data_IF_368811017760
#
_entry.id   IF_368811017760
#
_cell.length_a   1.000
_cell.length_b   1.000
_cell.length_c   1.000
_cell.angle_alpha   90.00
_cell.angle_beta   90.00
_cell.angle_gamma   90.00
#
_symmetry.space_group_name_H-M   'P 1'
#
loop_
_entity.id
_entity.type
_entity.pdbx_description
1 polymer ?
#
# COMPACT_ATOMS: atom_id res chain seq x y z
N UNK A 1 -10.41 5.38 28.95
CA UNK A 1 -10.37 4.43 27.69
C UNK A 1 -8.75 4.81 27.50
N UNK A 2 -7.82 3.81 26.67
CA UNK A 2 -6.53 4.12 26.24
C UNK A 2 -6.80 4.41 24.95
N UNK A 3 -6.23 5.18 24.34
CA UNK A 3 -5.95 5.63 22.66
C UNK A 3 -5.32 3.93 22.31
N UNK A 4 -6.06 3.36 21.43
CA UNK A 4 -5.40 2.27 20.67
C UNK A 4 -3.88 2.22 20.18
N UNK A 5 -2.89 1.30 20.39
CA UNK A 5 -2.06 1.88 20.06
C UNK A 5 -1.78 1.66 18.34
N UNK A 6 -0.66 2.20 17.79
CA UNK A 6 -0.73 2.21 16.37
C UNK A 6 0.16 1.42 15.86
N UNK A 7 -0.38 0.19 15.21
CA UNK A 7 -0.30 -0.95 14.08
C UNK A 7 1.47 -0.81 13.84
N UNK A 8 2.13 -1.83 13.90
CA UNK A 8 3.40 -1.84 13.92
C UNK A 8 3.50 -1.72 11.94
N UNK A 9 4.84 -1.15 11.20
CA UNK A 9 4.48 -1.57 10.26
C UNK A 9 5.66 -3.16 10.00
N UNK A 10 4.67 -3.39 8.27
CA UNK A 10 5.14 -4.66 8.07
C UNK A 10 6.85 -4.33 7.24
N UNK A 11 8.11 -5.16 8.24
CA UNK A 11 9.60 -5.11 7.73
C UNK A 11 9.27 -5.50 6.74
N UNK A 12 9.92 -5.14 5.33
CA UNK A 12 10.27 -5.86 4.07
C UNK A 12 11.79 -5.57 3.89
N UNK A 13 11.81 -6.85 3.21
CA UNK A 13 13.45 -6.98 2.60
C UNK A 13 13.62 -6.42 1.46
N UNK A 14 14.66 -5.70 1.17
CA UNK A 14 14.59 -4.60 0.44
C UNK A 14 15.74 -5.00 -0.89
N UNK A 15 15.35 -4.99 -2.17
CA UNK A 15 16.10 -5.37 -3.22
C UNK A 15 16.10 -6.69 -3.34
N UNK A 16 15.40 -7.71 -2.70
CA UNK A 16 14.73 -8.75 -2.89
C UNK A 16 13.51 -8.86 -3.85
N UNK A 17 13.54 -9.91 -4.28
CA UNK A 17 12.25 -10.45 -5.14
C UNK A 17 11.36 -11.05 -4.06
N UNK A 18 9.80 -10.50 -3.46
CA UNK A 18 8.97 -11.04 -2.80
C UNK A 18 7.70 -11.76 -3.45
N UNK A 19 6.85 -12.65 -3.03
CA UNK A 19 6.29 -13.28 -4.21
C UNK A 19 4.62 -12.28 -3.15
N UNK A 20 3.97 -11.69 -4.04
CA UNK A 20 2.84 -10.79 -3.18
C UNK A 20 1.70 -11.27 -4.19
N UNK A 21 0.75 -10.17 -3.25
CA UNK A 21 -0.64 -10.00 -4.05
C UNK A 21 -1.25 -8.52 -3.99
N UNK A 22 -2.19 -8.35 -4.70
CA UNK A 22 -2.41 -6.93 -4.80
C UNK A 22 -4.07 -6.53 -4.09
N UNK A 23 -3.38 -6.56 -3.22
CA UNK A 23 -4.87 -5.73 -2.15
C UNK A 23 -5.57 -4.83 -2.46
N UNK A 24 -5.41 -3.49 -3.04
CA UNK A 24 -6.01 -2.46 -3.96
C UNK A 24 -5.31 -1.85 -4.94
N UNK A 25 -5.86 -1.45 -5.60
CA UNK A 25 -5.41 -0.79 -6.77
C UNK A 25 -6.15 0.76 -7.61
N UNK A 26 -5.45 1.47 -7.18
CA UNK A 26 -5.92 3.11 -7.72
C UNK A 26 -5.41 3.35 -8.96
N UNK A 27 -3.87 3.04 -9.33
CA UNK A 27 -2.91 3.34 -10.57
C UNK A 27 -1.96 2.97 -10.49
N UNK A 28 -1.03 2.69 -11.63
CA UNK A 28 0.74 2.53 -11.08
C UNK A 28 1.51 3.44 -10.11
N UNK A 29 1.03 4.40 -10.06
CA UNK A 29 1.61 5.22 -9.00
C UNK A 29 0.87 5.33 -7.81
N UNK A 30 -0.15 4.35 -7.63
CA UNK A 30 -0.91 4.67 -6.05
C UNK A 30 -1.76 3.00 -5.85
N UNK A 31 -1.14 2.38 -5.27
CA UNK A 31 -0.99 0.49 -5.35
C UNK A 31 -1.31 0.17 -3.73
N UNK A 32 -1.69 -0.70 -3.45
CA UNK A 32 -1.22 -1.74 -2.53
C UNK A 32 -1.14 -3.26 -2.41
N UNK A 33 0.03 -3.37 -1.68
CA UNK A 33 0.60 -5.24 -2.26
C UNK A 33 0.85 -5.56 -0.40
N UNK A 34 0.27 -6.90 -1.06
CA UNK A 34 -0.05 -7.53 0.44
C UNK A 34 1.43 -8.71 0.31
N UNK A 35 2.40 -9.05 1.25
CA UNK A 35 3.29 -10.57 1.18
C UNK A 35 2.41 -11.77 1.33
N UNK A 36 2.66 -12.40 0.55
CA UNK A 36 2.24 -13.75 0.76
C UNK A 36 1.85 -14.93 1.71
N UNK A 37 3.06 -14.52 2.64
CA UNK A 37 3.40 -15.13 4.14
C UNK A 37 2.83 -14.26 5.41
N UNK A 38 2.22 -13.27 4.50
CA UNK A 38 1.78 -12.23 5.67
C UNK A 38 0.43 -12.69 5.99
N UNK A 39 0.32 -13.70 6.83
CA UNK A 39 -1.41 -14.16 6.51
C UNK A 39 -1.95 -13.71 7.86
N UNK A 40 -3.34 -13.22 7.88
CA UNK A 40 -4.21 -12.28 8.55
C UNK A 40 -3.99 -13.53 10.20
N UNK A 41 -4.14 -12.68 11.14
CA UNK A 41 -4.70 -13.73 12.19
C UNK A 41 -6.18 -12.99 12.15
N UNK A 42 -7.19 -13.81 11.61
CA UNK A 42 -8.32 -13.54 11.56
C UNK A 42 -9.54 -14.09 12.43
N UNK A 43 -9.31 -15.08 13.44
CA UNK A 43 -9.96 -15.87 14.19
C UNK A 43 -10.09 -14.94 15.54
N UNK A 44 -9.28 -14.08 15.88
CA UNK A 44 -9.56 -13.01 17.63
C UNK A 44 -10.00 -11.66 17.13
N UNK A 45 -10.29 -11.54 15.88
CA UNK A 45 -11.07 -9.78 15.54
C UNK A 45 -12.39 -10.27 15.75
N UNK A 46 -12.80 -11.60 14.69
CA UNK A 46 -14.08 -11.83 15.07
C UNK A 46 -15.05 -12.10 16.21
N UNK A 47 -14.38 -12.73 17.17
CA UNK A 47 -14.91 -13.75 18.42
C UNK A 47 -14.61 -12.37 19.51
N UNK A 48 -13.84 -11.14 18.98
CA UNK A 48 -13.62 -9.62 19.98
C UNK A 48 -14.81 -8.98 19.77
N UNK A 49 -15.25 -8.77 18.38
CA UNK A 49 -16.31 -8.00 17.94
C UNK A 49 -17.63 -8.51 18.11
N UNK A 50 -18.09 -10.04 18.28
CA UNK A 50 -18.89 -10.59 18.43
C UNK A 50 -19.29 -10.04 19.88
N UNK A 51 -18.25 -9.91 20.79
CA UNK A 51 -18.77 -9.80 22.45
C UNK A 51 -18.84 -8.53 22.70
N UNK A 52 -18.40 -7.42 21.74
CA UNK A 52 -18.99 -6.54 21.74
C UNK A 52 -20.65 -6.04 21.91
N UNK A 53 -21.36 -5.93 23.12
CA UNK A 53 -22.64 -5.32 23.08
C UNK A 53 -22.94 -3.59 23.15
N UNK A 54 -21.84 -3.02 23.38
CA UNK A 54 -21.54 -1.32 23.66
C UNK A 54 -21.44 -1.12 22.17
N UNK A 55 -22.20 0.02 21.32
CA UNK A 55 -21.62 0.79 20.37
C UNK A 55 -21.30 2.27 20.87
N UNK A 56 -20.66 2.26 22.25
CA UNK A 56 -20.89 3.61 22.26
C UNK A 56 -19.17 3.75 22.80
N UNK A 57 -18.75 3.96 22.24
CA UNK A 57 -17.65 4.47 22.23
C UNK A 57 -16.82 5.56 21.42
N UNK A 58 -16.18 6.43 21.95
CA UNK A 58 -16.20 7.85 21.51
C UNK A 58 -14.71 7.34 20.84
N UNK A 59 -15.31 7.59 19.31
CA UNK A 59 -14.21 7.60 17.84
C UNK A 59 -13.33 8.41 17.52
N UNK A 60 -12.47 8.66 17.27
CA UNK A 60 -11.75 10.20 17.17
C UNK A 60 -10.71 10.13 16.09
N UNK A 61 -11.00 10.77 15.25
CA UNK A 61 -10.08 10.97 13.73
C UNK A 61 -8.31 10.84 14.59
N UNK A 62 -7.72 10.15 13.46
CA UNK A 62 -6.02 9.30 14.27
C UNK A 62 -6.50 8.23 14.86
N UNK A 63 -7.73 7.70 15.26
CA UNK A 63 -7.46 6.45 15.81
C UNK A 63 -7.76 4.77 15.08
N UNK A 64 -7.32 4.07 15.83
CA UNK A 64 -7.22 2.84 14.99
C UNK A 64 -8.67 2.03 15.52
N UNK A 65 -9.21 1.25 14.75
CA UNK A 65 -10.69 0.66 15.08
C UNK A 65 -10.70 -0.73 13.61
N UNK A 66 -12.08 -1.27 14.17
CA UNK A 66 -12.30 -2.30 13.31
C UNK A 66 -13.45 -2.08 12.74
N UNK A 67 -13.34 -2.27 11.52
CA UNK A 67 -14.43 -1.51 10.37
C UNK A 67 -15.05 -3.22 10.30
N UNK A 68 -16.41 -2.84 10.16
CA UNK A 68 -17.26 -3.99 9.60
C UNK A 68 -17.39 -3.73 8.26
N UNK A 69 -16.98 -4.12 6.70
CA UNK A 69 -17.55 -3.72 5.78
C UNK A 69 -18.52 -4.58 4.70
N UNK A 70 -19.43 -5.33 5.08
CA UNK A 70 -20.61 -5.68 4.38
C UNK A 70 -20.51 -6.77 3.37
N UNK A 71 -18.95 -6.44 2.80
CA UNK A 71 -19.36 -7.14 1.58
C UNK A 71 -18.65 -8.67 1.14
N UNK A 72 -19.61 -9.43 2.24
CA UNK A 72 -19.12 -10.71 2.64
C UNK A 72 -17.82 -11.08 3.10
N UNK A 73 -17.46 -10.20 3.63
CA UNK A 73 -15.54 -10.03 4.54
C UNK A 73 -16.66 -9.69 6.12
N UNK A 74 -16.01 -10.33 6.81
CA UNK A 74 -15.10 -10.40 7.48
C UNK A 74 -14.30 -8.64 8.10
N UNK A 75 -14.21 -9.10 8.97
CA UNK A 75 -13.58 -7.55 10.16
C UNK A 75 -12.28 -7.09 9.35
N UNK A 76 -12.02 -5.58 9.29
CA UNK A 76 -11.18 -5.13 8.79
C UNK A 76 -10.36 -4.44 10.11
N UNK A 77 -8.74 -4.09 10.08
CA UNK A 77 -8.09 -3.11 10.91
C UNK A 77 -8.33 -1.92 10.05
N UNK A 78 -9.05 -1.01 10.38
CA UNK A 78 -9.13 0.45 10.22
C UNK A 78 -8.35 1.64 10.90
N UNK A 79 -7.99 2.86 10.28
CA UNK A 79 -7.65 4.31 10.64
C UNK A 79 -8.43 4.92 10.54
N UNK A 80 -8.96 5.71 11.31
CA UNK A 80 -10.26 6.95 11.22
C UNK A 80 -9.51 7.99 10.51
N UNK A 81 -9.66 8.50 9.54
CA UNK A 81 -9.33 9.99 8.31
C UNK A 81 -10.39 10.79 8.66
N UNK A 82 -11.70 11.00 8.88
CA UNK A 82 -12.66 12.26 9.12
C UNK A 82 -13.71 11.26 9.69
N UNK A 83 -14.55 12.11 10.82
CA UNK A 83 -15.81 12.00 11.42
C UNK A 83 -16.77 13.14 10.89
N UNK A 84 -17.89 12.44 10.16
CA UNK A 84 -18.80 13.22 9.85
C UNK A 84 -19.60 13.14 10.68
N UNK A 85 -20.36 14.46 11.15
CA UNK A 85 -21.22 14.84 12.21
C UNK A 85 -22.27 15.56 11.48
N UNK A 86 -23.64 15.33 12.31
CA UNK A 86 -24.97 16.19 12.16
C UNK A 86 -25.07 17.31 12.32
N UNK A 87 -26.52 17.80 12.31
CA UNK A 87 -26.53 19.53 12.57
C UNK A 87 -26.50 19.49 14.21
N UNK A 88 -26.63 18.46 14.88
CA UNK A 88 -26.38 18.50 16.07
C UNK A 88 -25.05 17.96 16.68
N UNK A 89 -24.10 17.99 16.10
CA UNK A 89 -22.80 17.42 16.31
C UNK A 89 -22.50 16.27 16.59
N UNK A 90 -23.12 15.27 16.28
CA UNK A 90 -23.51 13.77 16.45
C UNK A 90 -22.58 13.10 15.26
N UNK A 91 -21.75 12.26 15.61
CA UNK A 91 -21.14 11.00 14.68
C UNK A 91 -22.08 10.67 13.95
N UNK A 92 -22.46 10.54 12.46
CA UNK A 92 -23.06 9.56 11.90
C UNK A 92 -22.38 8.55 11.14
N UNK A 93 -20.96 9.25 10.55
CA UNK A 93 -20.12 8.02 9.75
C UNK A 93 -18.82 8.60 9.70
N UNK A 94 -18.12 7.52 10.06
CA UNK A 94 -16.67 8.17 9.47
C UNK A 94 -16.08 7.81 7.96
N UNK A 95 -14.67 8.49 7.51
CA UNK A 95 -13.76 8.13 6.75
C UNK A 95 -13.01 7.43 7.53
N UNK A 96 -12.96 6.32 6.81
CA UNK A 96 -11.75 4.92 7.66
C UNK A 96 -10.71 4.55 6.45
N UNK A 97 -9.35 3.96 6.70
CA UNK A 97 -8.50 3.74 5.98
C UNK A 97 -8.24 2.09 6.50
N UNK A 98 -8.77 1.21 5.47
CA UNK A 98 -8.23 -0.57 6.00
C UNK A 98 -7.38 -0.42 5.60
N UNK A 99 -6.70 -0.54 6.64
CA UNK A 99 -4.94 -0.92 6.83
C UNK A 99 -4.36 -1.86 6.60
N UNK A 100 -4.92 -3.22 6.59
CA UNK A 100 -5.15 -4.72 6.03
C UNK A 100 -5.13 -4.62 4.45
N UNK A 101 -5.71 -3.23 3.90
CA UNK A 101 -6.46 -3.89 2.13
C UNK A 101 -5.97 -2.76 1.72
N UNK A 102 -5.47 -1.86 2.27
CA UNK A 102 -5.13 -0.03 1.29
C UNK A 102 -6.56 0.38 0.51
N UNK A 103 -7.52 0.19 1.11
CA UNK A 103 -8.52 0.21 0.91
C UNK A 103 -9.49 1.67 1.50
N UNK A 104 -10.20 2.99 1.43
CA UNK A 104 -10.57 3.78 2.10
C UNK A 104 -12.13 3.51 2.06
N UNK A 105 -13.05 3.46 2.98
CA UNK A 105 -14.50 3.29 3.47
C UNK A 105 -15.11 4.17 4.08
N UNK A 106 -16.14 5.06 3.45
CA UNK A 106 -17.14 5.87 4.26
C UNK A 106 -18.23 4.71 4.84
N UNK A 107 -18.25 4.34 6.39
CA UNK A 107 -19.29 3.51 7.08
C UNK A 107 -20.37 4.24 8.26
N UNK A 108 -20.99 3.86 8.71
CA UNK A 108 -21.60 4.43 10.11
C UNK A 108 -20.89 3.58 10.94
N UNK A 109 -21.04 4.91 11.80
CA UNK A 109 -20.51 4.50 13.05
C UNK A 109 -21.29 3.37 13.78
N UNK A 110 -22.07 2.48 13.53
CA UNK A 110 -22.50 1.19 13.78
C UNK A 110 -22.05 0.12 13.67
N UNK A 111 -21.05 0.22 12.38
CA UNK A 111 -20.06 -0.67 11.77
C UNK A 111 -18.78 -0.59 12.02
N UNK A 112 -18.39 0.35 13.27
CA UNK A 112 -16.75 0.50 13.69
C UNK A 112 -16.59 0.19 15.49
N UNK A 113 -16.01 -0.41 15.62
CA UNK A 113 -15.41 -1.32 16.82
C UNK A 113 -14.29 -0.71 16.97
N UNK A 114 -13.95 -0.61 18.25
CA UNK A 114 -12.49 -0.44 19.14
C UNK A 114 -11.70 -1.37 19.06
N UNK A 115 -10.57 -1.21 18.81
CA UNK A 115 -9.48 -2.54 18.31
C UNK A 115 -8.91 -2.66 19.58
N UNK A 116 -8.43 -3.84 19.70
CA UNK A 116 -8.01 -4.10 21.33
C UNK A 116 -6.50 -4.67 20.59
N UNK A 117 -5.72 -4.43 22.05
CA UNK A 117 -4.42 -4.08 22.35
C UNK A 117 -3.33 -5.10 21.55
N UNK A 118 -3.83 -6.36 21.59
CA UNK A 118 -3.51 -7.70 20.98
C UNK A 118 -3.31 -7.66 19.18
N UNK A 119 -4.70 -6.81 18.65
CA UNK A 119 -4.60 -6.85 17.54
C UNK A 119 -4.12 -5.76 16.86
N UNK A 120 -3.66 -4.47 17.81
CA UNK A 120 -3.07 -3.32 17.40
C UNK A 120 -1.45 -3.93 17.24
N UNK A 121 -1.02 -4.70 18.16
CA UNK A 121 0.37 -5.40 17.88
C UNK A 121 1.02 -5.83 16.51
N UNK A 122 -0.46 -6.39 15.85
CA UNK A 122 -0.38 -6.81 14.07
C UNK A 122 0.24 -6.05 13.36
N UNK A 123 1.42 -6.40 12.70
CA UNK A 123 1.52 -5.27 11.69
C UNK A 123 0.80 -4.93 10.09
N UNK A 124 0.57 -3.54 9.88
CA UNK A 124 -0.41 -3.59 8.61
C UNK A 124 0.54 -4.05 7.07
N UNK A 125 -1.01 -5.24 6.71
CA UNK A 125 -0.58 -5.96 5.94
C UNK A 125 -0.31 -5.29 4.67
N UNK A 126 -1.46 -4.31 4.46
CA UNK A 126 -1.36 -3.56 2.96
C UNK A 126 -0.22 -2.35 3.34
N UNK A 127 1.08 -2.60 1.97
CA UNK A 127 2.11 -1.70 1.67
C UNK A 127 1.43 -0.63 0.68
N UNK A 128 1.73 0.89 0.95
CA UNK A 128 1.56 1.42 -0.22
C UNK A 128 2.64 1.24 -1.06
N UNK A 129 2.41 1.09 -2.22
CA UNK A 129 3.34 1.21 -3.69
C UNK A 129 3.22 2.31 -4.46
N UNK A 130 4.00 2.80 -5.56
CA UNK A 130 4.11 2.81 -6.47
C UNK A 130 5.26 2.27 -7.86
N UNK A 131 5.23 2.48 -8.85
CA UNK A 131 5.47 1.91 -9.85
C UNK A 131 6.94 2.48 -10.05
N UNK A 132 8.19 2.60 -10.21
CA UNK A 132 9.61 3.10 -10.13
C UNK A 132 9.83 3.61 -12.23
N UNK A 133 10.18 4.07 -12.05
CA UNK A 133 11.16 4.86 -13.68
C UNK A 133 9.33 4.95 -14.75
N UNK A 134 8.44 4.86 -14.50
CA UNK A 134 7.39 5.43 -15.06
C UNK A 134 6.06 6.44 -14.85
N UNK A 135 6.00 7.87 -15.62
CA UNK A 135 4.81 8.40 -14.81
C UNK A 135 3.18 7.76 -15.86
N UNK A 136 2.05 7.33 -15.32
CA UNK A 136 1.13 7.61 -16.38
C UNK A 136 0.04 9.44 -16.39
N UNK A 137 0.03 9.19 -17.35
CA UNK A 137 -1.30 10.35 -17.81
C UNK A 137 -2.10 9.98 -16.64
N UNK A 138 -2.86 11.24 -16.16
CA UNK A 138 -4.34 11.54 -15.35
C UNK A 138 -5.35 10.93 -15.67
N UNK A 139 -5.45 10.44 -16.85
CA UNK A 139 -6.29 9.22 -17.80
C UNK A 139 -6.04 8.66 -18.17
N UNK A 140 -5.43 7.47 -17.92
CA UNK A 140 -5.22 6.70 -18.21
C UNK A 140 -6.22 5.32 -17.91
N UNK A 141 -7.00 4.64 -18.75
CA UNK A 141 -7.79 3.92 -18.55
C UNK A 141 -7.57 2.53 -17.52
N UNK A 142 -8.45 2.59 -16.32
CA UNK A 142 -7.95 1.57 -15.16
C UNK A 142 -8.33 0.57 -15.22
N UNK A 143 -9.08 0.24 -17.03
CA UNK A 143 -9.60 -1.21 -16.78
C UNK A 143 -8.81 -1.96 -17.79
N UNK A 144 -7.42 -1.35 -18.65
CA UNK A 144 -7.07 -1.95 -19.23
C UNK A 144 -5.38 -2.27 -18.59
N UNK A 145 -5.29 -1.71 -17.23
CA UNK A 145 -4.07 -1.98 -16.26
C UNK A 145 -4.78 -3.34 -15.18
N UNK A 146 -5.95 -3.45 -14.73
CA UNK A 146 -6.54 -3.75 -14.11
C UNK A 146 -6.61 -5.61 -14.08
N UNK A 147 -6.43 -5.91 -15.42
CA UNK A 147 -6.33 -7.24 -16.38
C UNK A 147 -5.29 -7.45 -16.03
N UNK A 148 -4.75 -7.47 -15.53
CA UNK A 148 -2.75 -8.41 -15.45
C UNK A 148 -3.21 -8.26 -13.68
N UNK A 149 -2.97 -6.89 -13.29
CA UNK A 149 -2.99 -6.93 -12.04
C UNK A 149 -3.75 -7.55 -10.90
N UNK A 150 -4.95 -8.56 -11.41
CA UNK A 150 -6.31 -8.56 -10.37
C UNK A 150 -6.62 -10.12 -11.06
N UNK A 151 -6.04 -10.48 -12.15
CA UNK A 151 -5.99 -12.03 -12.30
C UNK A 151 -6.22 -13.04 -10.95
N UNK A 152 -6.90 -13.35 -11.09
CA UNK A 152 -6.87 -14.71 -9.18
C UNK A 152 -5.58 -15.43 -9.22
N UNK A 153 -5.25 -16.19 -10.83
CA UNK A 153 -4.68 -17.06 -10.96
C UNK A 153 -3.41 -16.39 -11.12
N UNK A 154 -2.71 -15.20 -11.39
CA UNK A 154 -1.51 -14.56 -11.80
C UNK A 154 -0.69 -14.42 -10.28
N UNK A 155 0.42 -15.34 -10.29
CA UNK A 155 1.63 -15.40 -9.66
C UNK A 155 2.77 -13.64 -10.05
N UNK A 156 2.39 -13.01 -8.85
CA UNK A 156 2.92 -11.88 -8.64
C UNK A 156 4.45 -11.68 -7.91
N UNK A 157 5.37 -11.09 -8.37
CA UNK A 157 6.81 -10.80 -7.16
C UNK A 157 6.50 -9.17 -7.41
N UNK A 158 7.27 -8.76 -6.26
CA UNK A 158 7.96 -7.15 -6.33
C UNK A 158 9.01 -6.72 -5.48
N UNK A 159 9.95 -6.45 -6.29
CA UNK A 159 11.31 -6.09 -5.98
C UNK A 159 11.06 -4.60 -5.09
N UNK A 160 11.28 -4.47 -3.72
CA UNK A 160 10.88 -3.21 -3.11
C UNK A 160 12.80 -2.56 -2.62
N UNK A 161 12.54 -1.27 -3.43
CA UNK A 161 14.21 -0.33 -2.82
C UNK A 161 14.21 0.79 -2.12
N UNK A 162 13.12 1.72 -1.23
CA UNK A 162 12.80 2.39 -0.54
C UNK A 162 11.41 2.87 -0.12
N UNK A 163 11.45 3.51 -0.11
CA UNK A 163 10.25 4.57 0.56
C UNK A 163 10.34 6.38 0.61
N UNK A 164 9.62 6.70 0.02
CA UNK A 164 8.98 8.51 -0.44
C UNK A 164 9.06 9.24 1.77
N UNK A 165 9.08 10.05 1.66
CA UNK A 165 8.59 10.73 2.89
C UNK A 165 7.49 10.43 3.17
N UNK A 166 6.26 10.42 2.35
CA UNK A 166 4.88 9.62 2.54
C UNK A 166 4.52 8.59 3.10
N UNK A 167 5.94 7.63 2.83
CA UNK A 167 5.86 6.07 3.34
C UNK A 167 5.65 5.21 2.29
N UNK A 168 5.41 5.99 0.79
CA UNK A 168 5.30 4.85 -0.08
C UNK A 168 6.01 3.90 -0.85
N UNK A 169 6.11 2.49 -1.07
CA UNK A 169 7.26 2.29 -1.65
C UNK A 169 7.72 2.32 -2.92
N UNK A 170 8.64 2.12 -3.81
CA UNK A 170 8.97 2.57 -4.99
C UNK A 170 9.69 0.87 -5.46
N UNK A 171 8.89 0.34 -5.82
CA UNK A 171 8.78 -0.85 -6.72
C UNK A 171 9.04 -1.13 -7.86
N UNK A 172 9.56 -2.48 -8.24
CA UNK A 172 9.38 -2.95 -9.60
C UNK A 172 8.48 -4.10 -9.30
N UNK A 173 7.74 -4.10 -9.93
CA UNK A 173 6.73 -5.56 -9.88
C UNK A 173 6.55 -6.71 -11.29
N UNK A 174 6.74 -7.59 -10.83
CA UNK A 174 7.17 -8.60 -12.12
C UNK A 174 5.28 -9.79 -12.52
N UNK A 175 4.88 -10.17 -13.27
CA UNK A 175 4.05 -11.03 -13.55
C UNK A 175 4.88 -12.50 -13.81
N UNK A 176 4.36 -13.46 -13.32
CA UNK A 176 4.71 -14.50 -13.96
C UNK A 176 4.11 -15.50 -14.93
N UNK A 177 4.40 -15.71 -15.49
CA UNK A 177 3.38 -16.14 -16.60
C UNK A 177 3.96 -17.62 -17.55
N UNK A 178 2.98 -18.21 -18.59
CA UNK A 178 3.73 -19.56 -19.14
C UNK A 178 3.54 -20.69 -18.00
N UNK A 179 3.54 -21.99 -18.71
CA UNK A 179 3.60 -22.84 -18.68
C UNK A 179 4.71 -23.05 -16.74
N UNK A 180 4.03 -23.17 -15.76
CA UNK A 180 4.69 -23.20 -14.27
C UNK A 180 5.36 -22.05 -13.98
N UNK A 181 5.07 -20.22 -14.85
CA UNK A 181 5.56 -19.68 -14.67
C UNK A 181 6.94 -18.88 -14.78
N UNK A 182 7.45 -19.76 -15.58
CA UNK A 182 8.83 -19.57 -16.48
C UNK A 182 9.08 -18.15 -17.42
N UNK A 183 8.32 -17.30 -17.63
CA UNK A 183 8.22 -16.06 -18.15
C UNK A 183 8.05 -15.11 -16.89
N UNK A 184 8.96 -13.91 -16.91
CA UNK A 184 8.63 -13.34 -15.93
C UNK A 184 9.08 -11.91 -16.51
N UNK A 185 7.39 -10.93 -16.57
CA UNK A 185 7.15 -9.81 -17.27
C UNK A 185 7.39 -8.72 -16.23
N UNK A 186 8.17 -7.96 -16.04
CA UNK A 186 8.35 -6.29 -15.62
C UNK A 186 6.82 -5.68 -16.00
N UNK A 187 6.24 -5.64 -15.07
CA UNK A 187 4.91 -4.34 -15.37
C UNK A 187 5.10 -3.12 -15.92
N UNK A 188 6.44 -2.40 -15.35
CA UNK A 188 6.36 -1.43 -15.87
C UNK A 188 6.75 -0.93 -17.09
N UNK A 189 7.36 -2.06 -17.72
CA UNK A 189 8.12 -1.93 -19.05
C UNK A 189 6.80 -2.20 -20.11
N UNK A 190 6.23 -3.01 -19.66
CA UNK A 190 4.80 -3.36 -20.33
C UNK A 190 4.11 -2.56 -20.83
N UNK A 191 3.74 -1.76 -19.77
CA UNK A 191 2.86 -0.51 -19.58
C UNK A 191 3.27 0.56 -20.44
N UNK A 192 4.83 1.02 -20.69
CA UNK A 192 5.71 1.58 -21.45
C UNK A 192 5.40 1.21 -22.85
N UNK A 193 5.89 -0.58 -23.21
CA UNK A 193 5.72 -0.64 -24.06
C UNK A 193 4.52 -0.60 -25.32
N UNK A 194 3.29 -0.60 -24.00
CA UNK A 194 2.01 -0.57 -24.85
C UNK A 194 1.48 1.04 -25.03
N UNK A 195 2.67 1.82 -24.71
CA UNK A 195 1.89 3.33 -25.06
C UNK A 195 1.12 3.96 -23.46
N UNK A 196 0.93 3.24 -22.58
CA UNK A 196 -0.27 3.50 -21.56
C UNK A 196 1.07 4.08 -20.61
N UNK A 197 2.25 4.04 -20.41
CA UNK A 197 3.06 4.88 -19.67
C UNK A 197 4.07 5.35 -19.89
N UNK A 198 4.54 6.43 -19.47
CA UNK A 198 5.73 7.24 -19.91
C UNK A 198 7.24 6.63 -19.00
N UNK A 199 7.90 6.17 -19.79
CA UNK A 199 9.06 6.22 -18.89
C UNK A 199 10.14 7.53 -18.40
N UNK A 200 10.13 7.11 -17.14
CA UNK A 200 10.77 8.34 -16.48
C UNK A 200 12.72 7.76 -16.13
N UNK A 201 13.13 8.71 -16.97
CA UNK A 201 14.99 8.64 -17.10
C UNK A 201 14.95 9.49 -15.49
N UNK A 202 15.30 9.12 -14.32
CA UNK A 202 16.27 9.39 -13.49
C UNK A 202 17.46 10.03 -13.83
N UNK A 203 17.80 11.56 -13.97
CA UNK A 203 19.25 11.32 -13.92
C UNK A 203 20.25 10.92 -12.80
N UNK A 204 20.88 9.45 -13.40
CA UNK A 204 21.90 9.04 -12.59
C UNK A 204 22.73 10.06 -11.66
N UNK A 205 23.42 9.70 -10.23
CA UNK A 205 23.84 10.42 -9.93
C UNK A 205 25.40 10.58 -10.60
N UNK A 206 26.04 11.92 -10.56
CA UNK A 206 26.73 11.99 -11.27
C UNK A 206 28.06 11.34 -11.67
N UNK A 207 28.31 10.11 -12.08
CA UNK A 207 29.79 9.18 -11.37
C UNK A 207 30.81 10.60 -11.46
N UNK A 208 31.39 10.85 -9.94
CA UNK A 208 32.46 11.41 -9.43
C UNK A 208 33.43 11.24 -10.51
N UNK A 209 33.61 12.16 -11.78
CA UNK A 209 34.40 12.00 -12.49
C UNK A 209 35.84 12.01 -11.85
N UNK A 210 36.76 10.60 -11.74
CA UNK A 210 38.19 11.23 -11.53
C UNK A 210 38.87 12.51 -11.91
N UNK A 211 38.88 13.53 -11.01
CA UNK A 211 39.42 14.93 -11.26
C UNK A 211 41.07 14.39 -11.32
N UNK A 212 41.70 13.92 -12.78
CA UNK A 212 42.70 13.77 -13.54
C UNK A 212 43.60 15.64 -13.02
N UNK A 213 43.91 15.56 -11.75
CA UNK A 213 45.15 16.74 -11.38
C UNK A 213 46.21 17.01 -12.84
N UNK A 214 45.85 17.82 -14.08
CA UNK A 214 46.83 18.51 -14.59
C UNK A 214 47.53 19.19 -14.46
N UNK A 215 48.45 18.88 -13.64
CA UNK A 215 49.84 20.22 -13.33
C UNK A 215 50.08 21.19 -14.52
N UNK A 216 49.48 22.78 -14.73
CA UNK A 216 50.03 23.43 -15.01
C UNK A 216 51.25 23.84 -15.12
N UNK A 217 52.24 23.89 -16.03
CA UNK A 217 53.68 24.68 -16.00
C UNK A 217 53.58 26.01 -16.50
N UNK A 218 53.71 26.93 -15.57
CA UNK A 218 54.07 28.39 -16.03
C UNK A 218 55.31 28.20 -17.17
N UNK A 219 55.10 29.61 -18.51
CA UNK A 219 56.49 29.40 -18.83
C UNK A 219 56.94 30.86 -18.66
N UNK A 220 58.16 31.27 -18.22
CA UNK A 220 59.42 32.15 -18.20
C UNK A 220 58.98 32.68 -19.77
N UNK A 221 58.71 34.47 -19.66
CA UNK A 221 59.76 35.07 -19.95
C UNK A 221 59.00 36.54 -20.37
#
# INVERSE_FOLDING_TARGET
MQVPPIPELTDIPMKVPLPVWVSNFISPTKFWLRLKNNKHRDPYIRDFVRGQTEHFYTLNVGAYCVADTGRNFDLARAFVLDIQKDGFGMPISAEVFCVDYGLTLVLGMNKLFPLSQIDAKIPCLAVPCSLRRLTSPSSTRLRDMVDWCVRPDAELEAVFYGTSEAGVYQVDMFVMTGENGQVRMNVAEDLIDRGIATRIWYPLPPQRGKITASSSKAPHH
#
